data_IF_678323978883
#
_entry.id   IF_678323978883
#
_cell.length_a   1.000
_cell.length_b   1.000
_cell.length_c   1.000
_cell.angle_alpha   90.00
_cell.angle_beta   90.00
_cell.angle_gamma   90.00
#
_symmetry.space_group_name_H-M   'P 1'
#
loop_
_entity.id
_entity.type
_entity.pdbx_description
1 polymer ?
#
# COMPACT_ATOMS: atom_id res chain seq x y z
N UNK A 1 8.01 28.91 22.37
CA UNK A 1 7.72 30.32 22.92
C UNK A 1 9.02 30.35 23.18
N UNK A 2 9.12 31.67 22.81
CA UNK A 2 10.19 32.60 23.11
C UNK A 2 10.81 33.82 24.09
N UNK A 3 11.35 33.74 24.98
CA UNK A 3 11.30 34.85 26.10
C UNK A 3 12.82 35.50 26.19
N UNK A 4 12.92 36.82 26.36
CA UNK A 4 13.95 37.54 26.27
C UNK A 4 13.39 38.34 27.58
N UNK A 5 14.90 38.04 28.59
CA UNK A 5 15.20 38.84 30.26
C UNK A 5 16.22 39.62 29.68
N UNK A 6 15.69 41.06 30.03
CA UNK A 6 16.66 41.94 30.41
C UNK A 6 16.82 41.94 32.06
N UNK A 7 17.78 42.84 32.35
CA UNK A 7 18.41 42.85 34.00
C UNK A 7 17.36 43.66 34.29
N UNK A 8 16.87 44.99 34.04
CA UNK A 8 16.50 46.36 33.77
C UNK A 8 15.43 46.60 33.18
N UNK A 9 14.50 47.16 32.93
CA UNK A 9 12.94 47.75 32.11
C UNK A 9 13.70 48.65 30.73
N UNK A 10 13.28 47.90 30.02
CA UNK A 10 13.77 48.34 28.63
C UNK A 10 12.76 49.02 27.60
N UNK A 11 12.90 50.31 26.77
CA UNK A 11 12.57 50.61 25.46
C UNK A 11 13.46 50.69 24.43
N UNK A 12 12.83 50.30 23.55
CA UNK A 12 12.70 50.71 22.01
C UNK A 12 12.86 49.12 20.85
N UNK A 13 12.82 48.07 22.17
CA UNK A 13 13.27 46.88 21.89
C UNK A 13 12.03 46.17 20.07
N UNK A 14 12.03 45.75 19.90
CA UNK A 14 10.86 44.94 18.73
C UNK A 14 11.21 43.86 17.87
N UNK A 15 10.63 43.33 17.27
CA UNK A 15 11.11 42.06 16.08
C UNK A 15 12.20 42.43 15.26
N UNK A 16 12.37 43.78 14.88
CA UNK A 16 13.33 44.55 13.90
C UNK A 16 14.55 43.83 14.52
N UNK A 17 14.99 44.26 16.00
CA UNK A 17 16.26 43.74 16.64
C UNK A 17 16.83 42.07 16.53
N UNK A 18 15.72 41.51 15.94
CA UNK A 18 15.61 40.02 16.17
C UNK A 18 16.28 39.48 14.87
N UNK A 19 17.55 38.90 14.69
CA UNK A 19 17.82 38.06 13.57
C UNK A 19 17.09 36.46 13.89
N UNK A 20 16.07 35.55 13.00
CA UNK A 20 15.72 34.54 13.26
C UNK A 20 16.14 33.62 12.24
N UNK A 21 16.62 32.83 11.68
CA UNK A 21 16.94 31.41 11.32
C UNK A 21 15.94 30.99 10.88
N UNK A 22 15.29 30.16 10.18
CA UNK A 22 14.35 29.26 9.71
C UNK A 22 12.81 29.36 10.34
N UNK A 23 12.51 30.24 10.53
CA UNK A 23 10.55 30.65 11.24
C UNK A 23 10.59 32.59 10.86
N UNK A 24 9.41 33.06 12.00
CA UNK A 24 9.13 33.97 12.26
C UNK A 24 8.84 33.95 13.81
N UNK A 25 8.77 35.55 14.30
CA UNK A 25 8.61 35.34 15.16
C UNK A 25 7.04 36.10 15.15
N UNK A 26 6.00 35.88 16.19
CA UNK A 26 4.41 37.09 16.51
C UNK A 26 5.86 38.24 17.08
N UNK A 27 4.46 39.44 16.89
CA UNK A 27 5.07 40.95 17.87
C UNK A 27 5.54 39.97 19.24
N UNK A 28 6.68 40.60 19.41
CA UNK A 28 6.78 41.02 20.99
C UNK A 28 6.45 41.59 21.87
N UNK A 29 6.13 40.83 22.60
CA UNK A 29 4.89 41.90 23.87
C UNK A 29 5.63 41.28 24.77
N UNK A 30 5.55 42.92 26.06
CA UNK A 30 6.04 42.61 27.63
C UNK A 30 4.79 42.87 28.68
N UNK A 31 4.56 42.31 29.76
CA UNK A 31 3.13 42.51 30.83
C UNK A 31 4.27 42.94 31.60
N UNK A 32 5.63 43.49 32.21
CA UNK A 32 6.20 43.76 33.42
C UNK A 32 6.85 44.98 32.92
N UNK A 33 6.33 45.87 31.97
CA UNK A 33 7.31 47.11 31.70
C UNK A 33 8.65 47.32 31.04
N UNK A 34 8.51 46.16 30.19
CA UNK A 34 10.03 45.83 29.51
C UNK A 34 10.88 45.27 30.08
N UNK A 35 11.16 44.41 31.15
CA UNK A 35 11.95 43.57 31.71
C UNK A 35 11.90 41.91 30.76
N UNK A 36 10.94 41.36 30.59
CA UNK A 36 10.84 40.22 30.03
C UNK A 36 9.49 40.25 28.80
N UNK A 37 10.58 40.04 27.60
CA UNK A 37 9.69 40.18 26.83
C UNK A 37 9.10 38.80 26.29
N UNK A 38 7.86 38.23 25.65
CA UNK A 38 7.78 36.76 24.73
C UNK A 38 7.15 37.19 23.62
N UNK A 39 7.34 36.00 22.62
CA UNK A 39 6.79 36.14 21.17
C UNK A 39 6.55 34.64 20.85
N UNK A 40 5.77 33.93 20.17
CA UNK A 40 5.44 32.52 19.91
C UNK A 40 6.43 32.89 18.14
N UNK A 41 7.60 31.86 18.41
CA UNK A 41 8.16 30.98 17.33
C UNK A 41 7.47 29.87 16.24
N UNK A 42 7.39 30.47 15.00
CA UNK A 42 6.99 29.78 14.05
C UNK A 42 7.80 29.42 12.91
N UNK A 43 8.05 27.95 12.91
CA UNK A 43 9.66 27.44 11.91
C UNK A 43 8.71 27.30 10.64
N UNK A 44 9.26 27.59 10.04
CA UNK A 44 8.92 27.43 8.58
C UNK A 44 8.86 25.66 8.26
N UNK A 45 7.82 25.73 7.24
CA UNK A 45 7.76 24.02 6.84
C UNK A 45 8.98 23.38 6.13
N UNK A 46 9.21 22.13 6.18
CA UNK A 46 10.36 21.33 5.34
C UNK A 46 11.84 22.01 5.77
N UNK A 47 11.71 22.18 7.11
CA UNK A 47 13.45 22.30 7.85
C UNK A 47 13.57 20.61 8.38
N UNK A 48 14.79 20.73 8.16
CA UNK A 48 15.54 19.80 9.15
C UNK A 48 16.58 20.80 9.37
N UNK A 49 16.96 21.08 10.65
CA UNK A 49 18.09 21.53 11.18
C UNK A 49 18.30 21.51 12.32
N UNK A 50 19.49 21.12 12.79
CA UNK A 50 20.13 20.91 14.63
C UNK A 50 20.68 22.12 14.96
N UNK A 51 20.92 23.55 14.25
CA UNK A 51 21.82 24.31 14.24
C UNK A 51 21.44 25.88 14.28
N UNK A 52 20.41 26.03 14.86
CA UNK A 52 19.46 27.29 14.86
C UNK A 52 19.61 28.46 16.08
N UNK A 53 19.87 29.57 15.69
CA UNK A 53 20.13 30.18 17.09
C UNK A 53 19.18 31.71 16.52
N UNK A 54 18.40 32.34 17.55
CA UNK A 54 17.80 33.49 17.67
C UNK A 54 18.87 34.62 18.19
N UNK A 55 19.09 35.68 17.42
CA UNK A 55 20.42 36.46 17.77
C UNK A 55 19.48 38.05 17.88
N UNK A 56 19.59 38.76 18.41
CA UNK A 56 19.51 39.85 19.84
C UNK A 56 20.53 41.18 19.38
N UNK A 57 20.20 41.66 18.32
CA UNK A 57 21.07 43.57 18.30
C UNK A 57 20.09 43.85 19.21
N UNK A 58 21.58 44.39 20.10
CA UNK A 58 20.85 45.67 21.42
C UNK A 58 20.78 47.42 20.94
N UNK A 59 21.43 47.64 19.70
CA UNK A 59 21.84 48.93 19.30
C UNK A 59 20.70 49.98 19.57
N UNK A 60 18.87 49.42 19.30
CA UNK A 60 17.98 49.84 19.48
C UNK A 60 17.28 49.75 20.38
N UNK A 61 18.00 49.38 21.66
CA UNK A 61 17.27 49.25 23.27
C UNK A 61 17.58 50.29 23.85
N UNK A 62 16.79 50.72 24.64
CA UNK A 62 17.17 51.46 25.70
C UNK A 62 16.27 51.41 26.99
N UNK A 63 17.57 51.64 28.11
CA UNK A 63 16.79 51.29 29.78
C UNK A 63 16.68 53.00 29.70
N UNK A 64 15.43 52.82 31.21
CA UNK A 64 15.00 53.94 31.73
C UNK A 64 16.02 55.60 31.99
N UNK A 65 17.31 55.07 32.14
CA UNK A 65 18.14 56.30 31.72
C UNK A 65 18.69 56.93 30.74
N UNK A 66 17.95 55.90 29.91
CA UNK A 66 18.51 56.32 28.39
C UNK A 66 19.81 55.95 27.72
N UNK A 67 20.39 55.06 28.60
CA UNK A 67 21.81 54.27 27.45
C UNK A 67 21.15 53.24 26.41
N UNK A 68 21.87 53.26 25.71
CA UNK A 68 21.84 52.64 24.50
C UNK A 68 22.52 51.33 24.88
N UNK A 69 22.15 49.83 24.38
CA UNK A 69 22.55 48.98 24.45
C UNK A 69 23.34 48.47 23.34
N UNK A 70 24.38 47.71 23.47
CA UNK A 70 25.28 47.78 22.25
C UNK A 70 25.73 45.98 22.39
N UNK A 71 26.12 45.35 20.62
CA UNK A 71 26.34 44.42 20.15
C UNK A 71 25.00 42.99 20.55
N UNK A 72 25.76 42.03 20.04
CA UNK A 72 24.71 41.11 19.54
C UNK A 72 24.36 39.83 20.54
N UNK A 73 23.71 39.28 21.17
CA UNK A 73 23.76 38.27 22.30
C UNK A 73 22.92 37.28 21.15
N UNK A 74 22.86 35.63 20.98
CA UNK A 74 22.63 35.15 20.60
C UNK A 74 21.44 34.08 21.82
N UNK A 75 20.89 33.34 21.33
CA UNK A 75 19.90 32.55 21.86
C UNK A 75 21.39 31.20 22.35
N UNK A 76 20.72 29.70 22.77
CA UNK A 76 21.15 28.96 22.95
C UNK A 76 20.31 27.97 21.68
N UNK A 77 21.22 27.30 21.53
CA UNK A 77 20.71 26.62 19.75
C UNK A 77 19.35 25.98 20.52
N UNK A 78 18.70 25.43 19.37
CA UNK A 78 17.63 24.88 18.99
C UNK A 78 17.78 23.85 17.71
N UNK A 79 17.00 22.97 17.55
CA UNK A 79 16.20 21.90 16.30
C UNK A 79 15.66 22.36 15.98
N UNK A 80 15.26 21.98 14.61
CA UNK A 80 13.33 22.44 13.95
C UNK A 80 13.73 20.81 13.01
N UNK A 81 12.77 20.64 13.08
CA UNK A 81 12.73 19.14 11.99
C UNK A 81 11.00 19.82 12.26
N UNK A 82 11.04 19.89 10.77
CA UNK A 82 9.33 19.82 10.30
C UNK A 82 9.45 19.45 9.12
N UNK A 83 9.71 18.53 8.16
CA UNK A 83 9.94 17.41 7.15
C UNK A 83 8.60 16.54 7.88
N UNK A 84 7.76 16.09 6.53
CA UNK A 84 6.75 14.90 7.52
C UNK A 84 7.09 14.23 6.66
N UNK A 85 6.89 12.39 7.21
CA UNK A 85 6.85 11.29 6.31
C UNK A 85 6.22 11.19 5.18
N UNK A 86 7.51 11.43 4.53
CA UNK A 86 6.69 10.02 2.47
C UNK A 86 6.92 9.08 2.76
N UNK A 87 6.29 8.20 1.86
CA UNK A 87 6.91 7.45 1.71
C UNK A 87 6.71 6.71 -0.54
N UNK A 88 7.55 5.77 -1.20
CA UNK A 88 7.25 5.12 -2.17
C UNK A 88 7.06 3.50 -1.47
N UNK A 89 6.49 2.85 -2.97
CA UNK A 89 5.87 1.61 -2.88
C UNK A 89 6.54 0.87 -4.15
N UNK A 90 7.34 -0.36 -3.84
CA UNK A 90 7.47 -1.36 -4.92
C UNK A 90 7.15 -2.48 -4.77
N UNK A 91 6.21 -3.17 -5.51
CA UNK A 91 5.73 -4.64 -5.72
C UNK A 91 6.60 -5.29 -6.66
N UNK A 92 7.93 -5.98 -6.18
CA UNK A 92 8.59 -6.49 -7.33
C UNK A 92 8.82 -7.14 -8.05
N UNK A 93 7.64 -8.09 -7.59
CA UNK A 93 6.83 -8.89 -9.06
C UNK A 93 5.90 -8.37 -9.75
N UNK A 94 5.67 -7.82 -10.63
CA UNK A 94 4.23 -7.35 -11.13
C UNK A 94 3.67 -8.06 -12.56
N UNK A 95 4.10 -9.52 -12.06
CA UNK A 95 2.96 -10.30 -13.11
C UNK A 95 2.91 -11.71 -12.12
N UNK A 96 1.81 -11.79 -11.68
CA UNK A 96 1.49 -13.05 -10.19
C UNK A 96 0.69 -13.86 -10.94
N UNK A 97 1.09 -15.08 -10.69
CA UNK A 97 0.00 -15.85 -11.20
C UNK A 97 -0.24 -17.09 -10.26
N UNK A 98 -1.34 -17.96 -10.04
CA UNK A 98 -1.23 -18.97 -9.09
C UNK A 98 -0.39 -19.51 -8.53
N UNK A 99 -0.56 -19.65 -6.79
CA UNK A 99 0.89 -19.80 -6.51
C UNK A 99 1.82 -19.14 -6.31
N UNK A 100 2.00 -18.20 -7.03
CA UNK A 100 3.01 -16.73 -6.69
C UNK A 100 2.63 -15.93 -5.05
N UNK A 101 4.13 -15.47 -5.30
CA UNK A 101 3.87 -14.19 -4.04
C UNK A 101 5.31 -13.42 -4.56
N UNK A 102 4.96 -12.14 -4.18
CA UNK A 102 5.89 -10.60 -4.50
C UNK A 102 5.99 -10.31 -3.15
N UNK A 103 7.02 -9.89 -3.06
CA UNK A 103 8.03 -8.83 -1.79
C UNK A 103 7.06 -7.35 -2.66
N UNK A 104 6.90 -6.86 -1.47
CA UNK A 104 6.35 -5.51 -1.21
C UNK A 104 7.63 -4.63 -0.38
N UNK A 105 7.73 -3.64 -0.91
CA UNK A 105 8.74 -2.63 0.09
C UNK A 105 7.98 -0.94 -0.29
N UNK A 106 8.00 -1.07 0.94
CA UNK A 106 7.38 0.38 1.48
C UNK A 106 8.92 0.89 2.11
N UNK A 107 9.09 2.41 1.49
CA UNK A 107 10.41 3.14 1.87
C UNK A 107 9.71 4.57 2.19
N UNK A 108 10.31 4.81 3.34
CA UNK A 108 9.91 6.27 4.23
C UNK A 108 11.31 7.30 3.90
N UNK A 109 11.21 8.68 3.73
CA UNK A 109 12.28 9.57 3.40
C UNK A 109 12.94 9.69 4.68
N UNK A 110 12.32 8.77 6.02
CA UNK A 110 12.75 9.32 7.52
C UNK A 110 12.26 8.32 7.85
N UNK A 111 12.87 8.18 9.29
CA UNK A 111 12.16 6.90 10.33
C UNK A 111 10.76 7.14 10.58
N UNK A 112 9.68 5.80 10.49
CA UNK A 112 8.58 6.07 11.04
C UNK A 112 8.06 5.43 12.20
N UNK A 113 7.41 5.78 13.15
CA UNK A 113 6.55 5.22 13.80
C UNK A 113 4.95 4.95 13.26
N UNK A 114 3.81 4.05 13.81
CA UNK A 114 2.70 4.49 13.94
C UNK A 114 2.21 3.89 12.55
N UNK A 115 3.04 2.75 11.44
CA UNK A 115 2.63 2.41 10.25
C UNK A 115 2.25 1.46 10.88
N UNK A 116 0.74 0.69 9.89
CA UNK A 116 0.60 -0.66 10.26
C UNK A 116 -0.26 -1.15 9.39
N UNK A 117 -0.89 -2.27 8.97
CA UNK A 117 -1.31 -2.65 7.53
C UNK A 117 -2.84 -2.02 7.96
N UNK A 118 -3.35 -1.40 8.70
CA UNK A 118 -4.82 -0.80 8.55
C UNK A 118 -4.40 0.82 7.92
N UNK A 119 -3.04 1.09 7.60
CA UNK A 119 -2.64 1.82 7.08
C UNK A 119 -3.13 1.49 5.01
N UNK A 120 -3.12 0.53 4.65
CA UNK A 120 -2.96 -0.29 3.39
C UNK A 120 -4.11 -0.35 3.03
N UNK A 121 -4.36 -0.42 1.80
CA UNK A 121 -5.65 -0.91 0.96
C UNK A 121 -4.63 -1.58 -0.14
N UNK A 122 -4.92 -3.19 -0.36
CA UNK A 122 -4.27 -3.87 -1.40
C UNK A 122 -5.77 -4.49 -2.37
N UNK A 123 -4.97 -4.11 -3.51
CA UNK A 123 -5.89 -4.48 -4.39
C UNK A 123 -6.02 -6.15 -4.60
N UNK A 124 -6.68 -6.76 -5.19
CA UNK A 124 -7.26 -8.13 -5.84
C UNK A 124 -6.36 -9.11 -4.54
N UNK A 125 -5.64 -8.87 -3.11
CA UNK A 125 -4.56 -9.99 -2.83
C UNK A 125 -4.29 -9.31 -0.90
N UNK A 126 -3.73 -10.33 -0.80
CA UNK A 126 -3.38 -9.49 1.16
C UNK A 126 -1.84 -9.38 0.86
N UNK A 127 -1.45 -8.58 2.20
CA UNK A 127 0.23 -8.54 2.39
C UNK A 127 -0.10 -9.59 3.97
N UNK A 128 1.13 -9.96 4.20
CA UNK A 128 1.82 -10.38 5.55
C UNK A 128 1.91 -9.18 6.38
N UNK A 129 1.84 -9.03 7.08
CA UNK A 129 2.49 -8.35 8.58
C UNK A 129 3.52 -7.52 8.21
N UNK A 130 3.47 -6.22 7.82
CA UNK A 130 4.36 -5.00 7.68
C UNK A 130 5.78 -5.35 8.77
N UNK A 131 7.02 -5.54 7.99
CA UNK A 131 7.95 -5.24 9.32
C UNK A 131 9.38 -4.67 8.52
N UNK A 132 9.93 -4.05 9.88
CA UNK A 132 11.32 -3.16 9.45
C UNK A 132 12.03 -3.44 10.44
N UNK A 133 13.35 -3.72 10.01
CA UNK A 133 14.70 -4.00 10.73
C UNK A 133 15.63 -3.07 10.90
N UNK A 134 15.31 -1.89 9.73
CA UNK A 134 16.05 -0.50 10.13
C UNK A 134 15.09 0.73 10.68
N UNK A 135 14.60 0.15 12.18
CA UNK A 135 13.96 1.20 12.81
C UNK A 135 12.58 2.23 12.22
N UNK A 136 11.83 1.61 11.24
CA UNK A 136 10.92 2.22 10.41
C UNK A 136 10.91 2.90 9.56
N UNK A 137 12.41 3.24 8.71
CA UNK A 137 12.83 3.52 7.17
C UNK A 137 12.46 2.63 6.15
N UNK A 138 12.71 1.49 6.41
CA UNK A 138 11.88 0.21 5.21
C UNK A 138 11.20 -0.71 5.61
N UNK A 139 10.32 -1.19 5.69
CA UNK A 139 9.32 -1.74 5.32
C UNK A 139 8.99 -2.99 4.71
N UNK A 140 8.88 -4.16 4.83
CA UNK A 140 8.91 -5.34 4.05
C UNK A 140 7.36 -6.42 4.66
N UNK A 141 6.97 -6.88 3.22
CA UNK A 141 5.15 -7.61 3.56
C UNK A 141 5.73 -8.57 2.15
N UNK A 142 5.08 -9.95 2.82
CA UNK A 142 4.72 -10.57 1.16
C UNK A 142 3.47 -10.54 0.82
N UNK A 143 3.29 -9.97 -0.92
CA UNK A 143 1.98 -10.31 -1.26
C UNK A 143 1.47 -10.95 -1.67
N UNK A 144 0.19 -11.55 -1.70
CA UNK A 144 -0.13 -12.98 -2.14
C UNK A 144 -1.35 -12.50 -2.71
N UNK A 145 -1.71 -13.05 -4.48
CA UNK A 145 -2.90 -12.65 -4.81
C UNK A 145 -3.57 -13.95 -4.75
N UNK A 146 -5.10 -12.88 -4.46
CA UNK A 146 -6.22 -14.01 -4.31
C UNK A 146 -6.77 -14.63 -5.56
N UNK A 147 -6.98 -16.03 -5.06
CA UNK A 147 -7.31 -16.83 -6.18
C UNK A 147 -8.44 -16.67 -7.27
N UNK A 148 -8.28 -17.09 -8.57
CA UNK A 148 -9.37 -16.61 -9.49
C UNK A 148 -9.74 -15.49 -9.79
N UNK A 149 -8.57 -14.83 -9.87
CA UNK A 149 -8.69 -13.24 -10.31
C UNK A 149 -7.66 -13.11 -11.70
N UNK A 150 -8.34 -12.37 -12.84
CA UNK A 150 -7.03 -11.90 -14.05
C UNK A 150 -7.66 -10.73 -14.16
N UNK A 151 -6.55 -9.70 -13.81
CA UNK A 151 -6.63 -8.09 -13.70
C UNK A 151 -5.83 -7.12 -13.60
N UNK A 152 -5.06 -6.49 -14.76
CA UNK A 152 -4.07 -6.28 -15.33
C UNK A 152 -3.39 -4.57 -14.96
N UNK A 153 -4.42 -4.25 -13.80
CA UNK A 153 -4.41 -3.02 -13.30
C UNK A 153 -4.89 -3.05 -12.17
N UNK A 154 -3.79 -3.20 -11.20
CA UNK A 154 -3.70 -3.11 -9.53
C UNK A 154 -2.72 -2.36 -9.00
N UNK A 155 -3.02 -1.81 -7.67
CA UNK A 155 -2.07 -0.89 -6.93
C UNK A 155 -2.39 -1.46 -5.48
N UNK A 156 -1.39 -1.14 -4.67
CA UNK A 156 -1.09 -0.98 -3.33
C UNK A 156 -1.63 -0.04 -2.80
N UNK A 157 -1.76 0.83 -2.11
CA UNK A 157 -2.45 2.53 -1.51
C UNK A 157 -1.81 2.43 0.04
N UNK A 158 -1.03 3.50 0.11
CA UNK A 158 -0.69 3.28 1.60
C UNK A 158 -1.32 5.43 2.42
N UNK A 159 -2.17 5.35 2.96
CA UNK A 159 -2.68 6.37 4.08
C UNK A 159 -1.49 6.71 4.91
N UNK A 160 -1.01 8.41 4.51
CA UNK A 160 0.20 8.36 5.90
C UNK A 160 -0.60 8.95 7.02
N UNK A 161 -1.94 9.40 6.99
CA UNK A 161 -2.06 10.05 8.47
C UNK A 161 -1.90 9.10 9.75
N UNK A 162 -1.83 8.06 9.48
CA UNK A 162 -1.44 7.26 10.94
C UNK A 162 0.29 7.33 10.98
N UNK A 163 1.00 7.40 10.38
CA UNK A 163 2.25 7.49 10.76
C UNK A 163 2.98 8.99 10.72
N UNK A 164 4.11 8.96 11.82
CA UNK A 164 4.89 9.93 11.93
C UNK A 164 6.27 9.51 12.48
N UNK A 165 7.31 10.51 12.06
CA UNK A 165 8.42 10.85 12.53
C UNK A 165 8.52 10.70 14.11
N UNK A 166 10.32 10.90 14.17
CA UNK A 166 10.56 11.33 15.92
C UNK A 166 10.15 12.34 16.14
N UNK A 167 10.34 13.45 15.63
CA UNK A 167 9.51 14.41 15.89
C UNK A 167 8.68 14.99 16.54
N UNK A 168 7.48 13.95 15.80
CA UNK A 168 5.62 14.28 15.98
C UNK A 168 5.27 14.78 14.40
N UNK A 169 6.16 15.13 13.52
CA UNK A 169 5.37 15.47 12.16
C UNK A 169 4.74 13.84 11.73
N UNK A 170 3.19 14.33 11.68
CA UNK A 170 2.31 13.45 11.28
C UNK A 170 2.38 13.47 9.51
N UNK A 171 2.52 12.26 8.86
CA UNK A 171 2.38 12.38 7.24
C UNK A 171 1.11 12.95 7.15
N UNK A 172 0.85 12.86 5.66
CA UNK A 172 -0.25 13.25 5.08
C UNK A 172 -0.84 12.82 3.11
N UNK A 173 -1.73 12.48 3.44
CA UNK A 173 -2.54 12.20 1.80
C UNK A 173 -2.09 10.61 1.43
N UNK A 174 -2.18 10.05 0.44
CA UNK A 174 -1.88 8.59 -0.21
C UNK A 174 -0.86 8.58 -1.17
N UNK A 175 0.01 7.72 -1.21
CA UNK A 175 0.83 6.96 -2.18
C UNK A 175 0.21 6.17 -2.71
N UNK A 176 1.05 5.98 -3.60
CA UNK A 176 0.51 4.42 -4.70
C UNK A 176 1.58 3.68 -4.84
N UNK A 177 1.89 2.25 -4.73
CA UNK A 177 2.63 1.83 -5.69
C UNK A 177 2.85 1.56 -7.35
N UNK A 178 3.92 1.07 -8.13
CA UNK A 178 3.79 0.35 -9.22
C UNK A 178 2.35 -0.20 -9.47
N UNK A 179 2.14 -0.51 -10.61
CA UNK A 179 0.63 -1.42 -11.10
C UNK A 179 1.50 -2.82 -10.84
N UNK A 180 0.60 -3.80 -10.65
CA UNK A 180 0.94 -5.14 -10.93
C UNK A 180 -0.23 -5.96 -11.81
N UNK A 181 -0.39 -6.76 -12.43
CA UNK A 181 -1.05 -7.63 -12.70
C UNK A 181 -0.99 -9.22 -12.10
N UNK A 182 -2.32 -9.33 -12.33
CA UNK A 182 -2.93 -10.97 -11.82
C UNK A 182 -3.43 -11.70 -13.04
N UNK A 183 -3.15 -13.32 -12.63
CA UNK A 183 -3.55 -13.97 -13.35
C UNK A 183 -3.62 -15.43 -12.87
N UNK A 184 -4.62 -15.45 -12.03
CA UNK A 184 -4.76 -16.81 -11.04
C UNK A 184 -6.34 -17.51 -11.70
N UNK A 185 -6.69 -17.50 -12.62
CA UNK A 185 -7.72 -18.36 -13.24
C UNK A 185 -7.21 -19.33 -13.50
N UNK A 186 -7.68 -20.65 -12.82
CA UNK A 186 -7.21 -21.47 -13.60
C UNK A 186 -7.89 -22.40 -14.84
N UNK A 187 -7.32 -23.18 -15.78
CA UNK A 187 -8.24 -23.87 -16.83
C UNK A 187 -9.08 -24.36 -16.66
N UNK A 188 -10.28 -24.44 -16.95
CA UNK A 188 -11.65 -25.12 -16.48
C UNK A 188 -12.05 -25.77 -17.91
N UNK A 189 -12.23 -26.96 -17.95
CA UNK A 189 -12.97 -27.90 -18.78
C UNK A 189 -14.74 -28.39 -18.67
N UNK A 190 -15.08 -27.80 -19.56
CA UNK A 190 -16.81 -28.46 -19.04
C UNK A 190 -16.80 -29.00 -20.19
N UNK A 191 -17.37 -30.50 -20.21
CA UNK A 191 -17.60 -31.74 -20.94
C UNK A 191 -19.06 -31.55 -20.89
N UNK A 192 -20.32 -31.15 -22.15
CA UNK A 192 -21.17 -31.34 -22.03
C UNK A 192 -21.34 -32.69 -23.06
N UNK A 193 -21.96 -33.66 -22.68
CA UNK A 193 -21.97 -34.79 -23.42
C UNK A 193 -23.77 -34.62 -23.42
N UNK A 194 -24.14 -34.42 -25.52
CA UNK A 194 -24.99 -34.36 -25.83
C UNK A 194 -25.50 -35.40 -26.75
N UNK A 195 -25.72 -36.51 -25.77
CA UNK A 195 -26.28 -37.83 -26.08
C UNK A 195 -27.87 -37.65 -26.27
N UNK A 196 -28.31 -38.29 -27.97
CA UNK A 196 -29.43 -38.72 -27.63
C UNK A 196 -29.38 -39.97 -27.71
N UNK A 197 -30.47 -40.43 -26.02
CA UNK A 197 -29.97 -41.77 -25.66
C UNK A 197 -30.15 -42.81 -26.50
N UNK A 198 -28.91 -43.33 -27.14
CA UNK A 198 -29.03 -44.55 -27.85
C UNK A 198 -29.80 -45.72 -27.17
N UNK A 199 -30.81 -45.50 -28.07
CA UNK A 199 -31.72 -46.36 -27.49
C UNK A 199 -31.51 -47.90 -28.50
N UNK A 200 -30.60 -49.27 -27.20
CA UNK A 200 -30.45 -49.99 -27.42
C UNK A 200 -31.71 -50.67 -27.98
N UNK A 201 -32.45 -50.63 -28.82
CA UNK A 201 -33.84 -51.69 -29.08
C UNK A 201 -33.23 -52.66 -29.07
N UNK A 202 -33.28 -53.62 -27.92
CA UNK A 202 -33.51 -54.59 -28.32
C UNK A 202 -33.90 -54.81 -29.40
N UNK A 203 -33.20 -55.23 -30.61
CA UNK A 203 -34.04 -55.82 -31.61
C UNK A 203 -34.77 -57.33 -31.37
N UNK A 204 -36.08 -57.37 -30.37
CA UNK A 204 -36.53 -58.54 -30.60
C UNK A 204 -37.40 -58.42 -32.23
N UNK A 205 -36.53 -59.42 -32.57
CA UNK A 205 -36.94 -60.05 -33.95
C UNK A 205 -38.59 -60.30 -33.46
N UNK A 206 -39.72 -59.44 -34.57
CA UNK A 206 -40.83 -60.48 -33.94
C UNK A 206 -40.78 -61.64 -34.28
N UNK A 207 -42.15 -62.15 -33.08
CA UNK A 207 -41.90 -63.75 -33.37
C UNK A 207 -42.08 -64.75 -34.61
N UNK A 208 -42.76 -63.97 -35.54
CA UNK A 208 -42.92 -64.08 -36.96
C UNK A 208 -41.42 -63.92 -37.89
N UNK A 209 -40.78 -63.16 -37.39
CA UNK A 209 -39.05 -62.91 -38.25
C UNK A 209 -38.07 -64.26 -37.49
N UNK A 210 -38.13 -64.48 -36.22
CA UNK A 210 -38.30 -65.96 -35.67
C UNK A 210 -38.53 -67.37 -36.24
N UNK A 211 -40.09 -67.13 -36.59
CA UNK A 211 -40.60 -67.77 -37.09
C UNK A 211 -40.19 -68.64 -38.82
N UNK A 212 -39.88 -67.49 -39.33
CA UNK A 212 -39.29 -67.47 -40.18
C UNK A 212 -37.88 -68.03 -40.96
N UNK A 213 -37.01 -67.69 -39.87
CA UNK A 213 -35.64 -67.74 -39.75
C UNK A 213 -35.70 -69.34 -39.58
N UNK A 214 -36.72 -69.82 -38.49
CA UNK A 214 -36.53 -71.29 -38.07
C UNK A 214 -37.25 -71.86 -39.28
N UNK A 215 -38.19 -71.96 -40.22
CA UNK A 215 -38.74 -72.61 -41.16
C UNK A 215 -37.64 -72.47 -42.27
N UNK A 216 -36.93 -71.38 -42.59
CA UNK A 216 -35.93 -71.38 -43.42
C UNK A 216 -34.65 -72.53 -43.30
N UNK A 217 -34.10 -72.62 -42.16
CA UNK A 217 -33.18 -73.62 -41.56
C UNK A 217 -33.95 -75.03 -41.79
N UNK A 218 -34.73 -75.35 -41.23
CA UNK A 218 -35.45 -76.83 -41.12
C UNK A 218 -35.59 -76.94 -42.80
N UNK A 219 -36.10 -76.21 -43.87
CA UNK A 219 -36.24 -76.74 -45.40
C UNK A 219 -34.77 -76.89 -46.00
N UNK A 220 -33.95 -75.55 -45.32
CA UNK A 220 -32.34 -76.14 -45.89
C UNK A 220 -31.89 -77.53 -45.44
N UNK A 221 -32.13 -77.97 -43.99
CA UNK A 221 -31.50 -79.42 -43.60
C UNK A 221 -32.37 -80.50 -44.77
N UNK A 222 -34.01 -80.46 -45.18
CA UNK A 222 -34.46 -81.21 -45.42
C UNK A 222 -33.59 -81.43 -47.05
N UNK A 223 -33.88 -79.99 -47.58
CA UNK A 223 -32.73 -80.18 -48.59
C UNK A 223 -31.37 -81.13 -49.30
N UNK A 224 -30.75 -80.40 -48.08
CA UNK A 224 -29.59 -81.43 -47.96
C UNK A 224 -29.73 -82.54 -47.62
N UNK A 225 -30.73 -82.97 -47.21
CA UNK A 225 -30.91 -84.63 -46.93
C UNK A 225 -31.63 -85.09 -48.31
N UNK A 226 -32.29 -84.21 -48.94
CA UNK A 226 -32.97 -85.16 -50.27
C UNK A 226 -31.62 -84.94 -51.00
N UNK A 227 -30.94 -84.04 -51.36
CA UNK A 227 -29.20 -84.05 -51.79
C UNK A 227 -28.57 -84.97 -51.51
N UNK A 228 -28.71 -85.62 -50.41
CA UNK A 228 -27.87 -86.28 -49.90
C UNK A 228 -28.16 -87.86 -50.26
N UNK A 229 -29.61 -87.92 -49.93
CA UNK A 229 -30.17 -89.70 -50.59
C UNK A 229 -30.25 -89.72 -52.16
N UNK A 230 -29.61 -88.51 -52.88
CA UNK A 230 -29.86 -88.84 -54.55
C UNK A 230 -28.57 -88.95 -54.61
N UNK A 231 -28.01 -89.11 -54.21
CA UNK A 231 -26.51 -89.34 -54.73
C UNK A 231 -26.02 -90.67 -54.17
N UNK A 232 -26.95 -91.31 -53.56
CA UNK A 232 -26.72 -93.22 -52.95
C UNK A 232 -27.34 -94.17 -54.09
N UNK A 233 -28.20 -93.81 -55.31
CA UNK A 233 -28.70 -94.27 -56.12
C UNK A 233 -28.26 -94.23 -57.80
#
# INVERSE_FOLDING_TARGET
MVTITFNEAVSGFTNADLSVANGTLSAVTSTNGGLTWTATFTPNAAISDSTNVISLNKAGVIDAAGNTGSGMTPSSNYAIDTIRPTASIVVADTALKVGETSRVTITFNEAVSGFTNADLSVANGTLSTVTSTNGGLTWTATFTPKAAISDSTNLISLNKAGVSDAAGNIGSGTTVSNNYAIDTVQPAATRAVSGSVQSFSSGALTLNQQLDSMKAVENKKLLDLALALGSLA
#
